data_IF_104774820421
#
_entry.id   IF_104774820421
#
_cell.length_a   1.000
_cell.length_b   1.000
_cell.length_c   1.000
_cell.angle_alpha   90.00
_cell.angle_beta   90.00
_cell.angle_gamma   90.00
#
_symmetry.space_group_name_H-M   'P 1'
#
loop_
_entity.id
_entity.type
_entity.pdbx_description
1 polymer ?
#
# COMPACT_ATOMS: atom_id res chain seq x y z
N UNK A 1 43.41 7.04 -24.26
CA UNK A 1 42.67 7.83 -23.34
C UNK A 1 41.86 6.73 -22.26
N UNK A 2 42.44 6.20 -21.26
CA UNK A 2 42.24 5.42 -19.85
C UNK A 2 42.54 5.74 -19.00
N UNK A 3 42.54 6.95 -18.54
CA UNK A 3 42.92 8.11 -17.44
C UNK A 3 41.56 8.27 -16.70
N UNK A 4 40.47 8.27 -16.99
CA UNK A 4 39.37 8.17 -15.78
C UNK A 4 38.29 7.22 -15.90
N UNK A 5 38.92 6.39 -15.03
CA UNK A 5 38.24 4.93 -14.02
C UNK A 5 38.36 5.17 -12.35
N UNK A 6 37.43 6.15 -12.17
CA UNK A 6 37.82 6.83 -10.36
C UNK A 6 37.36 5.48 -9.63
N UNK A 7 36.82 4.01 -9.91
CA UNK A 7 36.49 3.56 -9.03
C UNK A 7 37.90 2.50 -8.40
N UNK A 8 39.08 2.40 -9.36
CA UNK A 8 40.93 2.18 -8.79
C UNK A 8 40.99 2.57 -7.52
N UNK A 9 41.04 4.46 -7.15
CA UNK A 9 41.44 5.24 -6.39
C UNK A 9 40.86 4.48 -5.36
N UNK A 10 39.72 4.55 -5.06
CA UNK A 10 38.90 4.18 -3.92
C UNK A 10 39.37 2.60 -3.17
N UNK A 11 39.61 1.73 -3.53
CA UNK A 11 40.19 0.48 -3.01
C UNK A 11 41.24 0.45 -2.39
N UNK A 12 42.65 1.18 -3.18
CA UNK A 12 44.00 1.49 -2.50
C UNK A 12 43.52 2.30 -1.54
N UNK A 13 42.76 3.37 -1.09
CA UNK A 13 42.76 4.57 -0.38
C UNK A 13 42.02 3.66 1.17
N UNK A 14 40.91 2.51 0.48
CA UNK A 14 40.37 2.04 1.40
C UNK A 14 41.38 1.23 2.35
N UNK A 15 42.66 0.22 1.71
CA UNK A 15 43.22 -0.29 2.35
C UNK A 15 44.04 0.43 3.28
N UNK A 16 44.77 1.09 2.63
CA UNK A 16 45.70 2.46 3.43
C UNK A 16 45.17 2.96 4.66
N UNK A 17 44.08 3.08 4.92
CA UNK A 17 43.27 3.95 6.41
C UNK A 17 43.33 2.65 7.45
N UNK A 18 43.04 1.53 7.05
CA UNK A 18 42.77 0.55 7.95
C UNK A 18 44.09 0.14 8.97
N UNK A 19 45.32 0.75 8.17
CA UNK A 19 46.73 0.77 8.74
C UNK A 19 47.39 1.69 9.23
N UNK A 20 46.34 2.61 9.37
CA UNK A 20 47.19 3.79 10.64
C UNK A 20 46.65 3.90 11.34
N UNK A 21 45.83 3.49 12.38
CA UNK A 21 45.33 3.58 13.72
C UNK A 21 45.72 2.35 14.60
N UNK A 22 46.87 2.57 15.03
CA UNK A 22 47.21 1.94 16.35
C UNK A 22 48.50 2.39 16.79
N UNK A 23 48.66 3.06 17.79
CA UNK A 23 50.34 3.04 18.46
C UNK A 23 50.76 1.98 19.00
N UNK A 24 51.55 1.37 18.61
CA UNK A 24 52.08 0.08 19.10
C UNK A 24 53.45 0.55 19.90
N UNK A 25 53.11 0.10 20.94
CA UNK A 25 54.31 -0.09 22.05
C UNK A 25 55.30 -1.32 21.21
N UNK A 26 56.63 -1.06 21.10
CA UNK A 26 57.11 -2.05 20.57
C UNK A 26 57.56 -3.22 20.68
N UNK A 27 56.35 -4.44 20.09
CA UNK A 27 56.45 -5.72 20.48
C UNK A 27 57.73 -6.29 19.97
N UNK A 28 58.37 -7.23 21.30
CA UNK A 28 59.88 -7.95 20.60
C UNK A 28 59.60 -8.94 19.66
N UNK A 29 58.15 -9.05 18.54
CA UNK A 29 58.16 -9.49 17.98
C UNK A 29 58.65 -8.51 16.09
N UNK A 30 58.79 -7.32 16.25
CA UNK A 30 58.79 -6.29 15.23
C UNK A 30 59.21 -6.75 14.01
N UNK A 31 60.13 -8.03 13.94
CA UNK A 31 60.70 -8.75 12.50
C UNK A 31 59.82 -9.72 12.49
N UNK A 32 59.25 -10.21 13.09
CA UNK A 32 58.12 -11.35 12.74
C UNK A 32 57.12 -10.51 12.15
N UNK A 33 56.34 -9.63 12.60
CA UNK A 33 55.37 -8.67 12.08
C UNK A 33 55.66 -7.98 10.49
N UNK A 34 57.27 -7.71 10.64
CA UNK A 34 57.17 -6.66 9.74
C UNK A 34 57.64 -8.31 8.28
N UNK A 35 57.71 -9.20 8.58
CA UNK A 35 57.90 -10.41 6.96
C UNK A 35 56.69 -10.87 6.99
N UNK A 36 55.63 -10.86 8.05
CA UNK A 36 54.48 -10.90 7.68
C UNK A 36 53.79 -10.34 7.06
N UNK A 37 54.03 -8.81 7.38
CA UNK A 37 53.40 -7.81 6.34
C UNK A 37 53.79 -7.63 4.81
N UNK A 38 55.04 -8.04 4.46
CA UNK A 38 55.98 -8.15 3.42
C UNK A 38 55.27 -9.42 2.52
N UNK A 39 55.34 -10.51 3.17
CA UNK A 39 54.36 -11.58 2.51
C UNK A 39 52.90 -11.39 2.18
N UNK A 40 52.11 -10.86 3.17
CA UNK A 40 51.03 -10.39 2.71
C UNK A 40 50.80 -9.19 1.79
N UNK A 41 52.06 -8.30 0.89
CA UNK A 41 51.54 -7.66 0.33
C UNK A 41 51.99 -8.19 -0.99
N UNK A 42 53.57 -9.21 -0.93
CA UNK A 42 53.29 -9.76 -1.98
C UNK A 42 52.14 -10.95 -2.68
N UNK A 43 51.44 -11.23 -1.51
CA UNK A 43 50.43 -11.90 -1.84
C UNK A 43 49.27 -11.36 -2.79
N UNK A 44 49.51 -9.70 -2.12
CA UNK A 44 47.93 -9.11 -2.61
C UNK A 44 48.56 -8.51 -3.81
N UNK A 45 49.54 -8.45 -4.39
CA UNK A 45 50.38 -7.84 -5.58
C UNK A 45 50.67 -8.84 -6.13
N UNK A 46 50.95 -9.98 -6.04
CA UNK A 46 50.54 -11.08 -7.06
C UNK A 46 48.80 -11.40 -7.35
N UNK A 47 47.65 -11.12 -6.77
CA UNK A 47 46.86 -10.96 -6.80
C UNK A 47 46.06 -10.24 -8.01
N UNK A 48 46.63 -8.90 -7.28
CA UNK A 48 46.51 -7.67 -8.31
C UNK A 48 46.69 -7.82 -9.57
N UNK A 49 48.54 -8.89 -9.88
CA UNK A 49 48.85 -8.52 -11.25
C UNK A 49 47.75 -9.77 -11.77
N UNK A 50 47.30 -10.98 -11.08
CA UNK A 50 46.30 -11.91 -11.87
C UNK A 50 44.67 -11.07 -12.51
N UNK A 51 44.19 -10.29 -11.68
CA UNK A 51 43.17 -9.22 -11.93
C UNK A 51 43.98 -8.67 -13.04
N UNK A 52 44.28 -7.84 -13.14
CA UNK A 52 45.31 -6.81 -13.78
C UNK A 52 45.04 -7.64 -15.46
N UNK A 53 45.57 -8.78 -15.35
CA UNK A 53 45.83 -9.82 -16.80
C UNK A 53 44.23 -10.18 -16.99
N UNK A 54 43.65 -10.60 -15.97
CA UNK A 54 41.83 -10.62 -16.37
C UNK A 54 41.05 -9.33 -16.95
N UNK A 55 41.57 -8.43 -16.75
CA UNK A 55 40.97 -7.38 -17.34
C UNK A 55 41.88 -6.93 -18.38
N UNK A 56 42.58 -7.01 -18.51
CA UNK A 56 43.03 -6.78 -20.07
C UNK A 56 42.98 -7.47 -20.99
N UNK A 57 43.01 -8.70 -20.90
CA UNK A 57 42.55 -9.99 -21.44
C UNK A 57 40.61 -9.74 -21.94
N UNK A 58 39.69 -9.71 -20.87
CA UNK A 58 38.57 -9.41 -20.92
C UNK A 58 37.87 -7.77 -20.56
N UNK A 59 38.29 -6.67 -21.06
CA UNK A 59 37.61 -5.84 -20.98
C UNK A 59 36.26 -5.15 -20.86
N UNK A 60 35.85 -5.85 -22.08
CA UNK A 60 34.64 -5.80 -22.43
C UNK A 60 33.68 -6.69 -21.21
N UNK A 61 33.57 -7.47 -20.87
CA UNK A 61 33.17 -8.53 -20.11
C UNK A 61 33.18 -7.58 -18.46
N UNK A 62 34.32 -7.21 -18.11
CA UNK A 62 34.53 -6.28 -16.79
C UNK A 62 34.03 -4.83 -17.24
N UNK A 63 33.55 -4.34 -18.38
CA UNK A 63 33.07 -3.17 -18.11
C UNK A 63 31.60 -3.44 -18.27
N UNK A 64 30.98 -4.62 -18.43
CA UNK A 64 29.72 -5.02 -18.70
C UNK A 64 29.39 -5.05 -17.15
N UNK A 65 30.26 -6.02 -16.87
CA UNK A 65 30.09 -6.33 -14.98
C UNK A 65 29.70 -4.98 -14.20
N UNK A 66 30.44 -4.11 -14.55
CA UNK A 66 30.77 -2.77 -13.83
C UNK A 66 29.49 -2.03 -13.75
N UNK A 67 28.83 -2.37 -15.23
CA UNK A 67 27.60 -1.55 -15.56
C UNK A 67 26.58 -1.94 -14.51
N UNK A 68 26.53 -3.16 -14.62
CA UNK A 68 25.24 -4.17 -14.12
C UNK A 68 25.43 -3.63 -12.25
N UNK A 69 26.50 -3.46 -12.53
CA UNK A 69 26.65 -3.69 -10.42
C UNK A 69 26.14 -1.74 -10.35
N UNK A 70 26.74 -0.89 -11.16
CA UNK A 70 26.56 0.30 -11.03
C UNK A 70 25.20 0.88 -11.03
N UNK A 71 24.38 0.15 -12.00
CA UNK A 71 22.81 0.34 -12.21
C UNK A 71 22.49 -0.46 -10.87
N UNK A 72 22.69 -1.86 -10.54
CA UNK A 72 22.07 -1.89 -9.01
C UNK A 72 22.13 -1.40 -8.22
N UNK A 73 22.93 -0.82 -7.61
CA UNK A 73 23.49 0.35 -7.18
C UNK A 73 21.99 1.42 -6.83
N UNK A 74 22.41 1.87 -7.82
CA UNK A 74 21.84 2.96 -8.28
C UNK A 74 20.07 2.98 -7.98
N UNK A 75 20.05 1.78 -8.95
CA UNK A 75 18.87 1.43 -8.22
C UNK A 75 18.17 1.50 -7.36
N UNK A 76 18.89 0.60 -5.99
CA UNK A 76 18.89 0.23 -4.66
C UNK A 76 19.02 1.57 -3.92
N UNK A 77 19.91 2.50 -4.30
CA UNK A 77 20.07 4.16 -3.66
C UNK A 77 18.33 4.73 -3.82
N UNK A 78 18.18 4.65 -5.71
CA UNK A 78 16.51 5.41 -5.37
C UNK A 78 15.18 4.87 -4.68
N UNK A 79 15.29 3.72 -4.68
CA UNK A 79 14.58 2.99 -4.28
C UNK A 79 14.10 3.46 -2.56
N UNK A 80 15.77 3.43 -1.41
CA UNK A 80 16.16 3.49 -0.23
C UNK A 80 15.63 5.57 -0.07
N UNK A 81 15.68 5.58 -1.50
CA UNK A 81 15.22 7.55 -0.71
C UNK A 81 13.75 7.60 -1.18
N UNK A 82 12.92 6.85 -2.03
CA UNK A 82 11.27 6.79 -1.95
C UNK A 82 10.85 6.36 -0.84
N UNK A 83 11.72 5.57 0.08
CA UNK A 83 11.48 5.10 0.94
C UNK A 83 11.63 6.13 2.02
N UNK A 84 13.06 6.31 1.72
CA UNK A 84 12.88 7.91 2.87
C UNK A 84 11.50 8.76 2.64
N UNK A 85 11.54 9.24 1.56
CA UNK A 85 10.61 10.01 1.78
C UNK A 85 8.68 9.57 1.88
N UNK A 86 9.12 8.80 1.74
CA UNK A 86 7.11 7.98 1.83
C UNK A 86 7.40 7.47 3.69
N UNK A 87 8.09 7.60 4.02
CA UNK A 87 8.91 7.75 5.39
C UNK A 87 8.55 9.10 6.46
N UNK A 88 8.62 10.14 6.04
CA UNK A 88 8.48 11.26 6.24
C UNK A 88 7.66 12.01 6.74
N UNK A 89 7.91 12.44 7.71
CA UNK A 89 6.41 12.91 8.19
C UNK A 89 5.49 14.27 7.47
N UNK A 90 5.99 14.74 6.45
CA UNK A 90 5.12 15.57 5.44
C UNK A 90 4.12 14.86 5.28
N UNK A 91 4.38 13.51 4.19
CA UNK A 91 4.17 12.70 3.51
C UNK A 91 2.76 12.00 3.95
N UNK A 92 3.24 11.66 5.11
CA UNK A 92 2.31 10.93 6.05
C UNK A 92 0.85 11.73 6.81
N UNK A 93 1.51 13.24 6.60
CA UNK A 93 0.46 14.09 7.01
C UNK A 93 -0.22 14.24 5.71
N UNK A 94 0.13 14.38 4.62
CA UNK A 94 -0.64 14.66 3.38
C UNK A 94 -1.94 13.13 3.40
N UNK A 95 -0.98 12.13 3.57
CA UNK A 95 -2.19 10.79 3.78
C UNK A 95 -2.78 10.69 5.03
N UNK A 96 -2.59 11.64 5.73
CA UNK A 96 -3.76 11.40 6.64
C UNK A 96 -5.17 12.68 6.28
N UNK A 97 -4.48 13.66 5.97
CA UNK A 97 -5.51 14.44 5.28
C UNK A 97 -6.30 14.15 4.18
N UNK A 98 -5.90 13.77 3.12
CA UNK A 98 -6.43 12.90 2.29
C UNK A 98 -7.46 11.74 2.72
N UNK A 99 -7.12 11.07 3.61
CA UNK A 99 -8.28 10.11 4.37
C UNK A 99 -8.89 10.65 4.38
N UNK A 100 -8.49 11.57 5.67
CA UNK A 100 -9.62 12.63 6.50
C UNK A 100 -11.07 13.33 5.94
N UNK A 101 -10.17 13.96 4.37
CA UNK A 101 -11.30 14.44 3.64
C UNK A 101 -11.68 13.66 2.99
N UNK A 102 -11.50 12.66 2.57
CA UNK A 102 -12.52 11.41 2.45
C UNK A 102 -13.23 10.92 3.28
N UNK A 103 -13.20 10.78 4.72
CA UNK A 103 -14.57 10.62 5.22
C UNK A 103 -15.35 12.03 5.87
N UNK A 104 -14.67 12.94 5.45
CA UNK A 104 -15.49 13.78 5.68
C UNK A 104 -16.20 14.61 3.83
N UNK A 105 -15.98 13.99 3.62
CA UNK A 105 -17.10 13.76 2.20
C UNK A 105 -17.99 12.58 2.05
N UNK A 106 -17.46 11.51 2.64
CA UNK A 106 -18.70 10.75 3.11
C UNK A 106 -19.59 10.73 4.16
N UNK A 107 -19.31 11.56 5.07
CA UNK A 107 -20.18 11.99 6.35
C UNK A 107 -20.88 12.94 5.48
N UNK A 108 -20.03 14.22 5.16
CA UNK A 108 -21.21 15.32 4.36
C UNK A 108 -22.61 14.60 3.03
N UNK A 109 -22.17 13.63 2.48
CA UNK A 109 -23.27 12.86 1.23
C UNK A 109 -24.18 12.54 3.03
N UNK A 110 -25.31 13.38 2.63
CA UNK A 110 -26.81 12.97 3.06
C UNK A 110 -27.22 11.58 2.45
N UNK A 111 -27.84 11.01 3.61
CA UNK A 111 -27.68 9.50 2.97
C UNK A 111 -28.90 9.72 1.70
N UNK A 112 -28.64 9.13 0.96
CA UNK A 112 -29.80 9.36 -0.37
C UNK A 112 -31.03 8.62 0.07
N UNK A 113 -32.23 9.09 -0.72
CA UNK A 113 -33.56 8.62 0.15
C UNK A 113 -33.67 7.53 -0.55
N UNK A 114 -33.77 6.50 0.09
CA UNK A 114 -34.57 5.20 -0.10
C UNK A 114 -35.78 5.33 -0.01
N UNK A 115 -36.53 5.43 -1.57
CA UNK A 115 -38.11 5.22 -1.23
C UNK A 115 -38.58 3.91 -0.79
N UNK A 116 -37.46 2.73 -1.24
CA UNK A 116 -38.36 1.85 -0.54
C UNK A 116 -38.14 1.66 1.09
N UNK A 117 -36.81 1.74 1.68
CA UNK A 117 -37.16 2.08 3.09
C UNK A 117 -37.81 3.33 3.50
N UNK A 118 -38.60 4.23 3.20
CA UNK A 118 -39.38 5.38 3.50
C UNK A 118 -40.55 4.60 3.68
N UNK A 119 -41.16 3.96 2.04
CA UNK A 119 -42.69 3.30 2.04
C UNK A 119 -42.32 1.91 3.42
N UNK A 120 -41.48 1.35 3.99
CA UNK A 120 -41.85 0.54 4.51
C UNK A 120 -41.44 0.76 5.55
N UNK A 121 -40.96 1.65 6.03
CA UNK A 121 -41.54 2.47 7.64
C UNK A 121 -42.85 2.78 7.58
N UNK A 122 -43.16 3.76 6.69
CA UNK A 122 -44.82 3.96 6.15
C UNK A 122 -45.99 2.73 6.80
N UNK A 123 -45.36 1.58 6.22
CA UNK A 123 -46.24 0.07 6.33
C UNK A 123 -45.94 -0.11 7.93
N UNK A 124 -44.86 0.36 8.59
CA UNK A 124 -44.33 -0.24 9.55
C UNK A 124 -45.36 0.66 10.98
N UNK A 125 -45.23 1.91 10.62
CA UNK A 125 -46.00 2.63 11.10
C UNK A 125 -47.69 2.29 11.61
N UNK A 126 -48.32 1.77 10.69
CA UNK A 126 -49.54 1.78 10.74
C UNK A 126 -49.71 0.02 10.84
N UNK A 127 -48.66 -1.05 10.43
CA UNK A 127 -48.57 -2.07 11.22
C UNK A 127 -47.56 -2.89 11.80
N UNK A 128 -46.95 -2.08 13.18
CA UNK A 128 -45.81 -2.86 13.82
C UNK A 128 -45.34 -3.85 13.37
N UNK A 129 -45.87 -5.30 13.97
CA UNK A 129 -45.90 -6.34 14.30
C UNK A 129 -45.41 -7.36 12.77
N UNK A 130 -45.74 -6.24 11.81
CA UNK A 130 -45.67 -6.63 10.06
C UNK A 130 -44.63 -7.78 10.36
N UNK A 131 -45.22 -9.19 9.39
CA UNK A 131 -43.46 -9.94 9.23
C UNK A 131 -43.43 -9.80 8.20
N UNK A 132 -42.03 -10.41 7.59
CA UNK A 132 -41.92 -10.31 6.35
C UNK A 132 -42.88 -10.64 5.06
N UNK A 133 -43.57 -11.71 5.08
CA UNK A 133 -44.47 -12.20 4.53
C UNK A 133 -45.69 -11.31 4.30
N UNK A 134 -45.68 -10.83 5.30
CA UNK A 134 -47.13 -9.46 5.22
C UNK A 134 -46.82 -8.73 4.08
N UNK A 135 -45.06 -8.05 4.85
CA UNK A 135 -44.80 -7.19 3.81
C UNK A 135 -44.78 -7.51 2.14
N UNK A 136 -44.46 -8.58 1.88
CA UNK A 136 -44.13 -8.93 0.65
C UNK A 136 -45.52 -9.20 -0.18
N UNK A 137 -46.94 -9.35 0.77
CA UNK A 137 -48.12 -9.37 0.16
C UNK A 137 -48.80 -7.89 -0.13
N UNK A 138 -48.33 -6.99 1.20
CA UNK A 138 -48.57 -5.67 1.12
C UNK A 138 -47.90 -5.21 -0.19
N UNK A 139 -46.60 -5.19 -0.29
CA UNK A 139 -45.78 -4.27 -2.02
C UNK A 139 -46.30 -5.17 -2.97
N UNK A 140 -47.12 -6.14 -3.12
CA UNK A 140 -47.31 -7.13 -4.50
C UNK A 140 -48.55 -6.41 -4.86
N UNK A 141 -49.06 -5.98 -3.86
CA UNK A 141 -50.81 -5.42 -3.76
C UNK A 141 -50.24 -3.92 -4.11
N UNK A 142 -49.61 -3.08 -4.26
CA UNK A 142 -49.24 -2.19 -4.18
C UNK A 142 -48.09 -2.06 -5.35
N UNK A 143 -47.85 -3.33 -6.34
CA UNK A 143 -47.67 -3.41 -7.84
C UNK A 143 -47.69 -2.13 -8.44
N UNK A 144 -46.74 -1.64 -9.25
CA UNK A 144 -47.30 -0.39 -10.05
C UNK A 144 -47.36 1.07 -9.75
N UNK A 145 -47.47 0.96 -8.48
CA UNK A 145 -47.68 2.24 -7.90
C UNK A 145 -46.27 2.53 -6.85
N UNK A 146 -45.75 3.34 -7.25
CA UNK A 146 -44.72 4.56 -6.73
C UNK A 146 -44.28 4.43 -5.75
N UNK A 147 -43.05 3.38 -5.03
CA UNK A 147 -41.97 3.65 -5.68
C UNK A 147 -42.30 1.62 -5.88
N UNK A 148 -42.82 1.03 -6.27
CA UNK A 148 -42.77 -0.29 -6.42
C UNK A 148 -43.09 -0.67 -8.08
N UNK A 149 -42.15 -1.27 -8.79
CA UNK A 149 -42.32 -1.03 -10.04
C UNK A 149 -42.75 -2.71 -10.07
N UNK A 150 -42.05 -3.94 -9.78
CA UNK A 150 -42.48 -5.27 -9.67
C UNK A 150 -41.86 -6.16 -8.06
N UNK A 151 -42.68 -6.81 -7.98
CA UNK A 151 -42.55 -7.77 -6.66
C UNK A 151 -42.20 -9.25 -7.52
N UNK A 152 -41.02 -10.05 -7.38
CA UNK A 152 -40.93 -10.82 -7.73
C UNK A 152 -40.26 -11.89 -6.64
N UNK A 153 -40.26 -13.31 -6.65
CA UNK A 153 -39.98 -14.35 -5.37
C UNK A 153 -38.72 -13.99 -4.93
N UNK A 154 -37.99 -13.34 -5.73
CA UNK A 154 -36.21 -13.07 -5.15
C UNK A 154 -36.04 -11.71 -4.18
N UNK A 155 -36.99 -10.67 -5.01
CA UNK A 155 -37.22 -9.39 -4.40
C UNK A 155 -38.19 -8.41 -4.69
N UNK A 156 -37.74 -7.23 -4.90
CA UNK A 156 -38.87 -5.89 -5.05
C UNK A 156 -37.66 -4.78 -6.01
N UNK A 157 -38.37 -4.63 -7.19
CA UNK A 157 -38.07 -3.45 -7.85
C UNK A 157 -38.40 -2.19 -7.78
N UNK A 158 -37.89 -1.43 -7.75
CA UNK A 158 -38.09 -0.28 -7.21
C UNK A 158 -37.70 1.29 -7.74
N UNK A 159 -38.49 1.94 -7.66
CA UNK A 159 -38.12 3.20 -8.58
C UNK A 159 -37.92 4.31 -7.63
N UNK A 160 -36.73 5.02 -7.77
CA UNK A 160 -36.41 6.87 -6.98
C UNK A 160 -36.77 7.40 -7.90
N UNK A 161 -36.29 9.05 -7.48
CA UNK A 161 -36.65 10.18 -7.87
C UNK A 161 -35.76 10.19 -9.16
N UNK A 162 -34.90 9.73 -8.86
CA UNK A 162 -33.28 9.94 -10.22
C UNK A 162 -33.55 8.43 -10.27
N UNK A 163 -33.00 7.95 -11.77
CA UNK A 163 -32.49 7.15 -12.20
C UNK A 163 -31.23 6.19 -11.84
N UNK A 164 -30.50 7.25 -11.00
CA UNK A 164 -29.25 6.36 -9.70
C UNK A 164 -30.17 6.05 -8.22
N UNK A 165 -31.43 6.41 -8.10
CA UNK A 165 -32.21 5.55 -6.62
C UNK A 165 -33.07 4.42 -7.45
N UNK A 166 -33.26 4.00 -8.63
CA UNK A 166 -33.61 2.93 -9.40
C UNK A 166 -33.14 1.79 -8.67
N UNK A 167 -33.89 0.52 -8.36
CA UNK A 167 -32.78 -0.94 -8.14
C UNK A 167 -33.99 -1.93 -7.57
N UNK A 168 -32.92 -2.99 -7.50
CA UNK A 168 -33.84 -4.66 -7.08
C UNK A 168 -33.21 -4.22 -5.28
N UNK A 169 -34.19 -4.87 -4.89
CA UNK A 169 -34.00 -5.44 -3.46
C UNK A 169 -34.44 -6.52 -3.14
N UNK A 170 -33.50 -7.27 -2.32
CA UNK A 170 -33.47 -8.64 -2.64
C UNK A 170 -34.09 -9.00 -1.50
N UNK A 171 -34.91 -9.93 -0.99
CA UNK A 171 -35.00 -10.17 0.56
C UNK A 171 -34.72 -10.29 1.62
N UNK A 172 -33.01 -10.57 1.30
CA UNK A 172 -32.00 -10.10 2.70
C UNK A 172 -31.95 -8.66 2.94
N UNK A 173 -32.02 -7.85 1.51
CA UNK A 173 -32.07 -6.32 1.73
C UNK A 173 -33.46 -5.83 2.40
N UNK A 174 -34.87 -6.35 2.21
CA UNK A 174 -35.83 -5.91 3.02
C UNK A 174 -35.93 -6.88 4.29
N UNK A 175 -35.36 -7.43 5.03
CA UNK A 175 -35.86 -8.12 5.71
C UNK A 175 -34.84 -6.93 6.46
N UNK A 176 -33.24 -6.45 6.21
CA UNK A 176 -32.81 -5.80 7.14
C UNK A 176 -33.47 -4.34 7.30
N UNK A 177 -34.13 -3.67 5.92
CA UNK A 177 -34.67 -2.26 5.94
C UNK A 177 -35.74 -2.61 6.74
N UNK A 178 -36.62 -3.62 7.40
CA UNK A 178 -37.93 -4.02 7.94
C UNK A 178 -37.04 -4.04 9.26
N UNK A 179 -36.25 -4.67 10.01
CA UNK A 179 -35.42 -4.42 10.62
C UNK A 179 -35.13 -3.24 11.47
N UNK A 180 -34.51 -2.34 10.52
CA UNK A 180 -34.06 -1.20 11.09
C UNK A 180 -35.46 0.09 11.19
N UNK A 181 -37.02 -0.24 10.14
CA UNK A 181 -37.84 0.54 10.32
C UNK A 181 -38.61 -0.16 11.97
N UNK A 182 -38.40 -0.85 12.16
CA UNK A 182 -38.74 -1.49 13.71
C UNK A 182 -38.12 -0.96 14.66
N UNK A 183 -36.86 -0.76 14.70
CA UNK A 183 -35.85 -0.73 15.45
C UNK A 183 -36.21 1.09 15.42
N UNK A 184 -36.34 2.14 14.61
CA UNK A 184 -36.31 2.78 14.57
C UNK A 184 -37.56 3.98 15.09
N UNK A 185 -38.87 2.46 15.03
CA UNK A 185 -40.05 2.92 15.52
C UNK A 185 -40.16 2.69 16.97
N UNK A 186 -39.57 2.08 17.22
CA UNK A 186 -38.77 1.33 19.18
C UNK A 186 -38.56 2.53 19.82
N UNK A 187 -37.19 3.45 18.70
CA UNK A 187 -36.69 4.64 19.87
C UNK A 187 -37.47 5.65 20.06
N UNK A 188 -38.55 5.67 18.92
CA UNK A 188 -39.62 7.09 18.90
C UNK A 188 -40.50 7.18 19.58
N UNK A 189 -40.79 5.80 20.11
CA UNK A 189 -42.36 5.25 21.40
C UNK A 189 -41.04 5.52 23.04
N UNK A 190 -40.09 5.01 22.95
CA UNK A 190 -39.29 4.83 24.07
C UNK A 190 -38.65 6.67 24.70
N UNK A 191 -39.07 7.80 23.96
CA UNK A 191 -38.90 9.07 24.01
C UNK A 191 -40.04 9.32 24.21
#
# INVERSE_FOLDING_TARGET
MLDDLPYLDNYQKFFYAINRKTPMNKPKNAKTISQLNERNNKYWEKLNEKINRFIEKYPEEVTHASEIVAHTIQGDRLHHIKMLEESSLPRQLEKAIERESGRNQARAQKPRSDHLAIRIQEIVLIKPDISLKDLFSQLESEKGISPIIEVTREGVSFKGKTAKEEGFATVDNLRTRLSRAKKQLKTKKGN
#
